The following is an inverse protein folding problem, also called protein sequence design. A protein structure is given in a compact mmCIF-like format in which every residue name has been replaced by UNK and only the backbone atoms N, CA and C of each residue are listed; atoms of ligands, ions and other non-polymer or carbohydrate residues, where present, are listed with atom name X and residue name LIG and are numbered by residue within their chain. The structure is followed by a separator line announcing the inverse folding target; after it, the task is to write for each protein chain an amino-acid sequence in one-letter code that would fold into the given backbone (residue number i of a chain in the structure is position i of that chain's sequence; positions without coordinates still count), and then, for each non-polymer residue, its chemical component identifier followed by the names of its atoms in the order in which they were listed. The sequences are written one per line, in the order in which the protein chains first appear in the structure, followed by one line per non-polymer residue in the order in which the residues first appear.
data_IF_947574937970
#
_entry.id   IF_947574937970
#
_cell.length_a   1.000
_cell.length_b   1.000
_cell.length_c   1.000
_cell.angle_alpha   90.00
_cell.angle_beta   90.00
_cell.angle_gamma   90.00
#
_symmetry.space_group_name_H-M   'P 1'
#
loop_
_entity.id
_entity.type
_entity.pdbx_description
1 polymer ?
#
# COMPACT_ATOMS: atom_id res chain seq x y z
N UNK A 1 -5.41 13.16 15.50
CA UNK A 1 -4.57 12.13 15.18
C UNK A 1 -4.89 11.84 13.99
N UNK A 2 -3.73 11.38 13.14
CA UNK A 2 -4.15 11.48 11.86
C UNK A 2 -5.04 10.21 11.38
N UNK A 3 -5.67 10.35 10.48
CA UNK A 3 -6.52 9.72 9.85
C UNK A 3 -6.10 8.60 9.60
N UNK A 4 -6.17 7.44 9.82
CA UNK A 4 -5.88 6.45 9.11
C UNK A 4 -6.32 6.28 7.59
N UNK A 5 -5.03 5.46 7.07
CA UNK A 5 -4.96 5.06 6.02
C UNK A 5 -5.88 3.72 5.25
N UNK A 6 -6.64 3.67 3.96
CA UNK A 6 -7.67 2.14 3.95
C UNK A 6 -6.25 1.69 3.30
N UNK A 7 -6.75 0.35 3.59
CA UNK A 7 -6.17 -1.11 2.68
C UNK A 7 -6.89 -1.85 2.23
N UNK A 8 -7.71 -1.23 1.40
CA UNK A 8 -8.67 -2.00 0.15
C UNK A 8 -8.45 -3.31 -0.65
N UNK A 9 -9.62 -3.69 -1.05
CA UNK A 9 -9.51 -4.81 -2.23
C UNK A 9 -9.04 -5.89 -1.19
N UNK A 10 -8.67 -6.71 -0.17
CA UNK A 10 -8.30 -7.38 0.25
C UNK A 10 -9.03 -8.72 0.13
N UNK A 11 -9.07 -9.39 -0.64
CA UNK A 11 -9.90 -10.94 -0.82
C UNK A 11 -10.46 -11.48 0.93
N UNK A 12 -11.42 -11.12 0.96
CA UNK A 12 -12.45 -11.80 2.10
C UNK A 12 -11.95 -13.23 2.84
N UNK A 13 -11.56 -13.84 1.98
CA UNK A 13 -11.45 -15.34 2.39
C UNK A 13 -9.70 -15.38 3.03
N UNK A 14 -9.24 -13.85 3.37
CA UNK A 14 -7.91 -13.83 3.49
C UNK A 14 -7.78 -13.26 4.82
N UNK A 15 -6.77 -14.04 5.69
CA UNK A 15 -6.76 -13.86 7.44
C UNK A 15 -5.86 -12.56 7.37
N UNK A 16 -6.75 -10.70 7.82
CA UNK A 16 -5.43 -9.85 7.95
C UNK A 16 -5.83 -9.88 10.50
N UNK A 17 -5.00 -9.28 10.21
CA UNK A 17 -4.78 -9.13 12.07
C UNK A 17 -4.72 -8.10 12.24
N UNK A 18 -5.49 -7.62 13.45
CA UNK A 18 -4.96 -6.09 13.86
C UNK A 18 -3.69 -6.63 14.18
N UNK A 19 -2.34 -5.57 14.36
CA UNK A 19 -1.10 -5.44 14.75
C UNK A 19 -0.72 -5.78 13.35
N UNK A 20 -0.74 -6.53 13.02
CA UNK A 20 -0.20 -6.69 11.39
C UNK A 20 0.53 -5.48 10.52
N UNK A 21 1.71 -6.11 10.13
CA UNK A 21 2.47 -5.17 9.67
C UNK A 21 2.31 -4.57 7.89
N UNK A 22 2.38 -3.77 7.38
CA UNK A 22 2.04 -3.45 6.02
C UNK A 22 3.45 -2.32 5.50
N UNK A 23 3.60 -3.39 4.15
CA UNK A 23 4.44 -2.93 3.77
C UNK A 23 4.47 -3.03 2.25
N UNK A 24 5.03 -2.35 1.43
CA UNK A 24 4.67 -2.22 -0.14
C UNK A 24 5.35 -3.34 -0.64
N UNK A 25 4.23 -3.70 -1.70
CA UNK A 25 4.64 -4.97 -2.32
C UNK A 25 5.21 -5.49 -3.22
N UNK A 26 5.90 -4.24 -3.89
CA UNK A 26 6.33 -4.20 -4.88
C UNK A 26 6.40 -5.06 -5.68
N UNK A 27 4.95 -5.23 -5.97
CA UNK A 27 4.78 -6.58 -7.25
C UNK A 27 4.93 -6.13 -8.75
N UNK A 28 5.16 -7.58 -9.26
CA UNK A 28 5.64 -7.53 -10.58
C UNK A 28 4.25 -8.60 -11.36
N UNK A 29 3.98 -7.56 -12.03
CA UNK A 29 3.13 -8.27 -12.94
C UNK A 29 3.55 -8.81 -14.13
N UNK A 30 4.37 -7.61 -14.90
CA UNK A 30 5.03 -8.36 -16.19
C UNK A 30 6.34 -7.23 -16.30
N UNK A 31 7.15 -7.42 -16.86
CA UNK A 31 8.22 -6.61 -17.17
C UNK A 31 7.97 -4.90 -17.48
N UNK A 32 6.90 -4.84 -17.70
CA UNK A 32 6.98 -3.70 -18.05
C UNK A 32 5.49 -2.91 -16.82
N UNK A 33 5.22 -4.00 -16.10
CA UNK A 33 3.91 -3.32 -15.49
C UNK A 33 4.53 -3.89 -14.24
N UNK A 34 5.06 -2.72 -13.10
CA UNK A 34 5.51 -3.08 -11.73
C UNK A 34 5.27 -1.92 -11.08
N UNK A 35 5.53 -2.07 -9.93
CA UNK A 35 4.92 -1.30 -8.48
C UNK A 35 6.03 0.02 -8.94
N UNK A 36 5.11 1.26 -8.75
CA UNK A 36 6.35 2.42 -8.01
C UNK A 36 7.26 2.66 -7.20
N UNK A 37 6.73 1.75 -5.94
CA UNK A 37 7.57 1.60 -4.68
C UNK A 37 8.50 0.52 -4.96
N UNK A 38 9.49 0.46 -4.60
CA UNK A 38 10.34 -1.00 -3.99
C UNK A 38 9.69 -1.98 -3.04
N UNK A 39 9.92 -3.44 -3.37
CA UNK A 39 8.89 -3.83 -2.19
C UNK A 39 9.92 -3.87 -0.92
N UNK A 40 9.04 -3.95 0.35
CA UNK A 40 9.23 -4.06 1.82
C UNK A 40 9.44 -2.42 2.44
N UNK A 41 8.99 -1.38 2.03
CA UNK A 41 8.97 -0.35 2.20
C UNK A 41 8.19 0.01 3.68
N UNK A 42 7.77 0.37 4.93
CA UNK A 42 6.93 0.17 5.74
C UNK A 42 6.50 1.08 5.56
N UNK A 43 4.89 1.15 5.89
CA UNK A 43 3.66 1.53 5.45
C UNK A 43 2.98 1.93 6.59
N UNK A 44 2.96 0.55 7.70
CA UNK A 44 1.96 1.19 8.73
C UNK A 44 1.83 -0.49 9.31
N UNK A 45 0.86 -0.02 10.42
CA UNK A 45 0.24 -1.17 11.26
C UNK A 45 -1.32 -1.53 10.51
N UNK A 46 -2.00 -2.73 10.78
CA UNK A 46 -3.57 -2.62 11.04
C UNK A 46 -3.87 -2.78 12.15
N UNK A 47 -5.06 -1.38 12.62
CA UNK A 47 -5.82 -0.68 13.71
C UNK A 47 -7.06 -1.45 13.91
N UNK A 48 -7.78 -1.75 12.63
CA UNK A 48 -9.12 -2.51 12.59
C UNK A 48 -9.41 -3.09 10.99
N UNK A 49 -10.37 -4.48 10.99
CA UNK A 49 -10.01 -4.96 9.86
C UNK A 49 -11.82 -4.48 9.93
N UNK A 50 -12.27 -4.27 8.65
CA UNK A 50 -13.49 -4.31 8.10
C UNK A 50 -13.96 -4.98 6.79
N UNK A 51 -14.66 -5.78 7.66
CA UNK A 51 -15.21 -7.00 6.75
C UNK A 51 -16.81 -7.05 6.74
N UNK A 52 -17.64 -7.43 6.00
CA UNK A 52 -18.90 -7.82 5.79
C UNK A 52 -19.06 -9.05 5.12
N UNK A 53 -19.63 -10.27 5.66
CA UNK A 53 -20.00 -11.82 5.68
C UNK A 53 -20.44 -11.86 4.27
N UNK A 54 -21.47 -10.85 3.22
CA UNK A 54 -21.50 -11.37 2.11
C UNK A 54 -20.61 -10.53 0.93
N UNK A 55 -19.58 -9.84 1.65
CA UNK A 55 -18.81 -9.15 0.25
C UNK A 55 -17.29 -10.46 0.10
N UNK A 56 -17.02 -10.51 -1.11
CA UNK A 56 -16.03 -10.66 -1.41
C UNK A 56 -14.77 -10.23 -1.50
N UNK A 57 -14.59 -9.22 -0.58
CA UNK A 57 -13.47 -7.88 -0.43
C UNK A 57 -14.06 -7.28 1.09
N UNK A 58 -12.45 -7.25 1.56
CA UNK A 58 -12.83 -6.71 3.02
C UNK A 58 -11.55 -5.58 2.89
N UNK A 59 -11.86 -4.56 3.61
CA UNK A 59 -10.58 -3.58 3.65
C UNK A 59 -9.81 -3.36 5.48
N UNK A 60 -9.37 -2.77 5.65
CA UNK A 60 -8.61 -2.49 6.81
C UNK A 60 -7.92 -1.32 6.57
N UNK A 61 -8.01 -0.85 8.24
CA UNK A 61 -7.51 0.38 8.79
C UNK A 61 -6.30 0.26 9.56
N UNK A 62 -5.32 1.22 8.53
CA UNK A 62 -4.08 1.52 8.72
C UNK A 62 -3.31 2.23 9.60
N UNK A 63 -3.09 2.49 10.79
CA UNK A 63 -1.81 3.38 11.00
C UNK A 63 -0.72 3.90 10.40
N UNK A 64 -0.63 5.01 10.18
CA UNK A 64 0.58 5.12 9.37
C UNK A 64 2.14 4.93 10.16
N UNK A 65 3.45 4.61 9.81
CA UNK A 65 4.60 4.29 10.59
C UNK A 65 4.97 5.95 10.79
N UNK A 66 4.52 6.91 9.85
CA UNK A 66 4.97 8.33 9.94
C UNK A 66 4.10 9.10 10.37
N UNK A 67 4.75 10.02 10.95
CA UNK A 67 3.95 11.19 11.72
C UNK A 67 4.33 12.17 10.99
N UNK A 68 3.56 12.24 9.57
CA UNK A 68 3.55 13.65 8.33
C UNK A 68 3.80 15.13 9.31
N UNK A 69 3.78 15.32 10.76
CA UNK A 69 3.39 16.93 11.18
C UNK A 69 4.79 16.72 11.79
N UNK A 70 5.57 15.68 11.90
CA UNK A 70 6.76 15.72 12.59
C UNK A 70 8.21 15.90 12.51
N UNK A 71 7.69 14.67 10.80
CA UNK A 71 9.06 14.30 10.17
C UNK A 71 9.89 16.23 9.69
N UNK A 72 11.19 15.53 9.54
CA UNK A 72 12.55 16.38 8.94
C UNK A 72 13.16 16.19 8.46
N UNK A 73 13.26 14.76 7.65
CA UNK A 73 13.95 14.36 6.76
C UNK A 73 13.52 13.30 5.80
N UNK A 74 13.73 12.95 4.63
CA UNK A 74 13.56 12.39 3.71
C UNK A 74 14.33 11.68 2.77
N UNK A 75 14.44 10.76 2.60
CA UNK A 75 14.91 9.92 1.07
C UNK A 75 13.96 9.91 0.21
N UNK A 76 14.35 10.80 -0.86
CA UNK A 76 13.90 10.44 -2.14
C UNK A 76 14.93 9.44 -3.19
N UNK A 77 14.22 8.53 -4.14
CA UNK A 77 14.58 7.88 -4.71
C UNK A 77 14.60 7.96 -6.42
N UNK A 78 15.39 8.89 -6.86
CA UNK A 78 14.99 9.30 -8.18
C UNK A 78 15.37 8.33 -9.05
N UNK A 79 16.06 7.11 -8.99
CA UNK A 79 16.37 6.50 -10.46
C UNK A 79 15.70 5.28 -9.96
N UNK A 80 14.61 4.77 -9.16
CA UNK A 80 13.59 3.86 -8.80
C UNK A 80 13.34 3.21 -10.45
N UNK A 81 13.86 2.55 -11.39
CA UNK A 81 12.71 1.96 -12.15
C UNK A 81 11.35 1.50 -11.76
N UNK A 82 9.86 2.19 -11.57
CA UNK A 82 8.90 1.61 -11.01
C UNK A 82 7.54 2.07 -12.31
N UNK A 83 6.40 1.56 -11.80
CA UNK A 83 5.16 2.44 -12.58
C UNK A 83 4.84 1.53 -13.76
N UNK A 84 3.59 2.73 -13.89
CA UNK A 84 2.91 2.25 -14.82
C UNK A 84 3.89 2.54 -16.49
N UNK A 85 3.76 1.80 -17.31
CA UNK A 85 4.30 2.03 -18.91
C UNK A 85 3.84 3.36 -19.11
N UNK A 86 4.26 4.14 -20.30
CA UNK A 86 4.09 5.50 -20.12
C UNK A 86 2.83 5.34 -21.29
N UNK A 87 1.77 5.86 -21.23
CA UNK A 87 0.36 5.92 -22.23
C UNK A 87 1.25 6.38 -23.82
N UNK A 88 0.57 5.34 -24.09
CA UNK A 88 1.06 5.40 -26.06
C UNK A 88 0.50 6.52 -26.88
N UNK A 89 1.23 7.74 -27.04
CA UNK A 89 0.35 8.32 -27.12
C UNK A 89 0.13 7.94 -28.87
N UNK A 90 -1.47 7.49 -29.13
CA UNK A 90 -1.77 7.47 -30.34
C UNK A 90 -1.61 8.44 -31.26
N UNK A 91 -0.47 9.24 -32.57
CA UNK A 91 -0.61 10.03 -33.16
C UNK A 91 -1.94 10.61 -34.21
#
# INVERSE_FOLDING_TARGET
AANPLAFDDVDAQRQVLVGAEITTSGIELSPTLRSAFPRGLSVGRVVAVNSVASAVLQSADVQPTLDLDSVRTLLVILNYRGGLPDPVVTP
#
